data_IF_117328780531
#
_entry.id   IF_117328780531
#
_cell.length_a   1.000
_cell.length_b   1.000
_cell.length_c   1.000
_cell.angle_alpha   90.00
_cell.angle_beta   90.00
_cell.angle_gamma   90.00
#
_symmetry.space_group_name_H-M   'P 1'
#
loop_
_entity.id
_entity.type
_entity.pdbx_description
1 polymer ?
#
# COMPACT_ATOMS: atom_id res chain seq x y z
N UNK A 1 -17.04 -11.08 -5.33
CA UNK A 1 -15.82 -10.66 -5.97
C UNK A 1 -15.74 -11.58 -7.75
N UNK A 2 -15.48 -10.96 -8.59
CA UNK A 2 -15.46 -11.50 -9.70
C UNK A 2 -14.51 -13.00 -9.95
N UNK A 3 -14.83 -13.77 -10.14
CA UNK A 3 -13.99 -15.15 -10.29
C UNK A 3 -12.36 -14.78 -11.03
N UNK A 4 -12.53 -14.25 -11.85
CA UNK A 4 -11.10 -14.23 -12.67
C UNK A 4 -10.02 -12.62 -11.79
N UNK A 5 -10.96 -12.63 -10.80
CA UNK A 5 -9.57 -11.24 -10.16
C UNK A 5 -9.21 -11.93 -9.05
N UNK A 6 -7.97 -12.16 -8.46
CA UNK A 6 -6.90 -11.95 -7.70
C UNK A 6 -6.93 -10.37 -6.84
N UNK A 7 -7.44 -10.19 -5.77
CA UNK A 7 -7.17 -8.93 -4.58
C UNK A 7 -6.43 -9.38 -3.90
N UNK A 8 -5.28 -8.18 -3.87
CA UNK A 8 -3.84 -8.20 -2.69
C UNK A 8 -4.41 -6.96 -2.05
N UNK A 9 -3.70 -6.92 -0.51
CA UNK A 9 -3.87 -6.06 0.24
C UNK A 9 -3.15 -5.98 1.54
N UNK A 10 -2.99 -5.09 2.52
CA UNK A 10 -2.23 -5.34 3.71
C UNK A 10 -3.20 -5.54 4.74
N UNK A 11 -2.74 -6.31 5.55
CA UNK A 11 -3.16 -6.72 6.43
C UNK A 11 -2.81 -5.95 7.94
N UNK A 12 -3.60 -5.48 8.68
CA UNK A 12 -3.42 -4.12 9.79
C UNK A 12 -3.59 -4.85 11.11
N UNK A 13 -4.34 -6.24 11.33
CA UNK A 13 -4.85 -6.59 12.11
C UNK A 13 -3.64 -6.78 13.62
N UNK A 14 -2.43 -6.62 13.02
CA UNK A 14 -0.96 -7.22 14.37
C UNK A 14 -0.64 -6.57 13.80
N UNK A 15 0.03 -5.50 14.97
CA UNK A 15 0.85 -4.35 15.11
C UNK A 15 2.13 -4.91 15.50
N UNK A 16 3.19 -5.06 14.80
CA UNK A 16 4.68 -5.62 14.78
C UNK A 16 5.89 -4.66 14.89
N UNK A 17 5.90 -3.77 14.05
CA UNK A 17 7.00 -2.53 14.39
C UNK A 17 6.70 -1.51 14.29
N UNK A 18 5.45 -0.84 13.47
CA UNK A 18 4.85 0.24 13.53
C UNK A 18 3.04 0.39 13.87
N UNK A 19 2.84 0.67 14.35
CA UNK A 19 1.55 0.84 15.22
C UNK A 19 1.16 2.36 14.85
N UNK A 20 -0.18 1.95 13.98
CA UNK A 20 -1.24 3.46 12.86
C UNK A 20 -2.35 3.16 14.15
N UNK A 21 -2.13 4.63 14.21
CA UNK A 21 -3.28 4.89 15.06
C UNK A 21 -4.42 6.01 14.45
N UNK A 22 -4.27 5.60 13.26
CA UNK A 22 -5.75 5.85 12.05
C UNK A 22 -5.95 4.85 11.11
N UNK A 23 -6.44 3.88 11.72
CA UNK A 23 -6.55 2.46 10.74
C UNK A 23 -8.69 2.72 10.84
N UNK A 24 -9.24 2.47 9.51
CA UNK A 24 -10.26 2.36 9.00
C UNK A 24 -10.91 1.34 9.07
N UNK A 25 -9.78 0.07 8.89
CA UNK A 25 -10.08 -1.09 8.68
C UNK A 25 -8.58 -1.91 8.94
N UNK A 26 -8.79 -3.12 8.99
CA UNK A 26 -7.92 -4.47 9.34
C UNK A 26 -7.30 -5.05 7.60
N UNK A 27 -8.35 -4.53 7.26
CA UNK A 27 -7.69 -4.63 5.57
C UNK A 27 -7.62 -3.69 4.42
N UNK A 28 -6.48 -3.30 3.83
CA UNK A 28 -6.48 -2.13 2.62
C UNK A 28 -6.02 -3.05 1.33
N UNK A 29 -7.02 -2.58 -0.04
CA UNK A 29 -6.65 -3.53 -0.92
C UNK A 29 -5.62 -2.17 -1.61
N UNK A 30 -4.03 -3.04 -2.18
CA UNK A 30 -3.20 -1.96 -2.74
C UNK A 30 -3.22 -2.57 -4.30
N UNK A 31 -3.25 -3.96 -4.66
CA UNK A 31 -3.35 -4.45 -6.23
C UNK A 31 -4.91 -5.91 -6.31
N UNK A 32 -4.72 -5.57 -7.55
CA UNK A 32 -5.71 -6.75 -8.54
C UNK A 32 -4.98 -7.38 -9.32
N UNK A 33 -4.89 -8.64 -9.60
CA UNK A 33 -4.37 -9.17 -10.93
C UNK A 33 -5.39 -9.94 -11.78
N UNK A 34 -5.61 -9.44 -12.72
CA UNK A 34 -6.88 -10.27 -13.44
C UNK A 34 -6.30 -11.36 -14.51
N UNK A 35 -7.09 -12.65 -14.36
CA UNK A 35 -6.54 -13.75 -14.76
C UNK A 35 -5.50 -14.68 -15.06
N UNK A 36 -4.59 -13.92 -13.42
CA UNK A 36 -3.45 -14.01 -13.18
C UNK A 36 -2.20 -13.27 -14.13
N UNK A 37 -2.69 -12.23 -15.23
CA UNK A 37 -2.05 -11.87 -16.43
C UNK A 37 -1.50 -10.06 -16.57
N UNK A 38 -2.71 -9.89 -15.50
CA UNK A 38 -3.05 -8.17 -15.95
C UNK A 38 -3.19 -7.62 -14.62
N UNK A 39 -2.31 -6.59 -14.33
CA UNK A 39 -2.00 -6.02 -13.18
C UNK A 39 -3.45 -4.91 -13.34
N UNK A 40 -4.08 -4.70 -12.38
CA UNK A 40 -5.44 -3.45 -12.81
C UNK A 40 -4.96 -2.47 -12.46
N UNK A 41 -5.60 -1.44 -13.49
CA UNK A 41 -5.14 -0.01 -13.42
C UNK A 41 -5.54 0.86 -11.51
N UNK A 42 -5.17 1.77 -11.12
CA UNK A 42 -5.79 2.36 -10.14
C UNK A 42 -6.66 2.40 -9.64
N UNK A 43 -7.56 3.64 -11.11
CA UNK A 43 -9.13 3.97 -10.52
C UNK A 43 -10.05 2.74 -10.71
N UNK A 44 -9.46 1.29 -11.45
CA UNK A 44 -10.38 0.04 -11.18
C UNK A 44 -9.96 -0.61 -10.19
N UNK A 45 -9.00 -0.23 -9.70
CA UNK A 45 -9.03 -1.68 -8.40
C UNK A 45 -9.55 -0.73 -7.38
N UNK A 46 -9.57 0.64 -7.04
CA UNK A 46 -10.51 1.67 -6.23
C UNK A 46 -11.75 1.32 -6.56
N UNK A 47 -12.69 1.11 -7.69
CA UNK A 47 -13.79 0.78 -8.27
C UNK A 47 -14.14 -0.62 -7.51
N UNK A 48 -12.91 -1.43 -7.77
CA UNK A 48 -13.59 -2.82 -7.02
C UNK A 48 -13.30 -2.62 -5.58
N UNK A 49 -12.49 -1.96 -5.03
CA UNK A 49 -12.30 -2.03 -3.58
C UNK A 49 -13.86 -1.43 -3.47
N UNK A 50 -13.66 -0.37 -3.51
CA UNK A 50 -15.44 0.26 -3.65
C UNK A 50 -16.48 -1.05 -3.28
N UNK A 51 -16.80 -1.70 -4.43
CA UNK A 51 -17.60 -2.48 -4.73
C UNK A 51 -17.56 -3.71 -3.45
N UNK A 52 -16.10 -3.76 -3.23
CA UNK A 52 -16.07 -4.43 -2.08
C UNK A 52 -16.54 -4.14 -0.87
N UNK A 53 -16.83 -3.07 -0.18
CA UNK A 53 -16.85 -2.27 1.11
C UNK A 53 -15.70 -2.26 1.69
N UNK A 54 -14.31 -2.64 0.81
CA UNK A 54 -12.81 -2.49 1.45
C UNK A 54 -12.39 -1.17 0.82
N UNK A 55 -11.45 -0.24 2.08
CA UNK A 55 -10.58 0.34 1.49
C UNK A 55 -9.85 -0.09 0.64
N UNK A 56 -9.52 1.15 -0.10
CA UNK A 56 -7.80 0.84 -0.44
C UNK A 56 -6.74 1.24 0.40
N UNK A 57 -5.27 1.52 0.34
CA UNK A 57 -4.43 1.77 0.39
C UNK A 57 -4.33 3.46 0.19
N UNK A 58 -4.42 4.32 1.05
CA UNK A 58 -4.00 5.82 1.03
C UNK A 58 -3.25 6.29 -0.39
N UNK A 59 -4.10 7.31 -1.30
CA UNK A 59 -3.56 7.66 -2.55
C UNK A 59 -2.66 8.79 -1.56
N UNK A 60 -1.23 8.87 -1.88
CA UNK A 60 -0.50 10.29 -1.75
C UNK A 60 -0.40 11.20 -2.32
N UNK A 61 -0.11 10.88 -3.71
CA UNK A 61 -0.02 11.69 -4.91
C UNK A 61 0.12 10.77 -6.27
N UNK A 62 -1.09 11.30 -7.23
CA UNK A 62 -1.08 11.18 -8.62
C UNK A 62 -0.77 12.09 -9.64
N UNK A 63 0.79 12.37 -10.42
CA UNK A 63 1.31 13.01 -11.27
C UNK A 63 1.72 12.12 -11.61
N UNK A 64 2.61 13.07 -13.38
CA UNK A 64 3.48 12.78 -13.95
C UNK A 64 4.58 13.63 -13.12
N UNK A 65 6.39 13.18 -12.86
CA UNK A 65 7.65 13.36 -12.66
C UNK A 65 8.34 13.70 -13.55
N UNK A 66 8.81 14.83 -13.78
CA UNK A 66 9.58 14.91 -15.04
C UNK A 66 11.15 14.74 -14.46
N UNK A 67 11.59 14.61 -13.21
CA UNK A 67 13.14 14.61 -13.14
C UNK A 67 12.71 13.02 -11.79
N UNK A 68 14.00 12.31 -11.61
CA UNK A 68 13.99 11.72 -10.16
C UNK A 68 13.99 12.66 -8.99
N UNK A 69 14.81 13.84 -8.97
CA UNK A 69 14.56 14.82 -7.87
C UNK A 69 13.70 15.18 -7.15
N UNK A 70 12.43 15.83 -8.21
CA UNK A 70 10.88 15.97 -8.08
C UNK A 70 10.00 14.44 -7.44
N UNK A 71 10.74 13.15 -7.71
CA UNK A 71 9.83 12.25 -7.35
C UNK A 71 10.56 11.72 -5.78
N UNK A 72 11.91 12.03 -5.95
CA UNK A 72 12.46 11.86 -4.32
C UNK A 72 11.65 13.24 -2.97
N UNK A 73 11.81 14.30 -3.79
CA UNK A 73 11.42 15.49 -2.73
C UNK A 73 9.68 15.12 -2.52
N UNK A 74 8.97 14.15 -3.25
CA UNK A 74 7.37 13.79 -3.37
C UNK A 74 7.55 12.84 -2.21
N UNK A 75 8.44 12.40 -2.56
CA UNK A 75 8.44 10.81 -1.35
C UNK A 75 8.96 11.13 0.07
N UNK A 76 9.69 11.97 0.18
CA UNK A 76 10.45 12.64 1.43
C UNK A 76 9.39 13.44 2.57
N UNK A 77 8.34 14.53 1.44
CA UNK A 77 7.25 15.18 2.00
C UNK A 77 6.16 14.52 2.82
N UNK A 78 6.22 13.29 2.06
CA UNK A 78 4.60 12.41 2.25
C UNK A 78 4.84 12.12 4.01
N UNK A 79 3.48 12.49 4.30
CA UNK A 79 3.16 11.90 5.95
C UNK A 79 2.17 10.65 6.01
N UNK A 80 2.47 9.91 6.98
CA UNK A 80 1.27 8.94 6.82
C UNK A 80 -0.19 9.52 6.82
N UNK A 81 -1.08 8.90 6.29
CA UNK A 81 -2.04 8.94 5.98
C UNK A 81 -3.41 8.28 7.15
N UNK A 82 -2.61 7.21 7.99
CA UNK A 82 -2.80 6.33 8.71
C UNK A 82 -2.85 6.52 10.22
N UNK A 83 -2.80 8.26 10.38
CA UNK A 83 -3.06 8.34 11.54
C UNK A 83 -1.58 9.80 11.72
N UNK A 84 -0.72 9.55 13.18
CA UNK A 84 0.17 10.68 13.14
C UNK A 84 1.90 10.03 13.51
N UNK A 85 1.76 8.66 13.35
CA UNK A 85 2.77 8.11 13.32
C UNK A 85 3.56 8.11 12.13
N UNK A 86 4.93 7.76 12.24
CA UNK A 86 5.37 7.69 10.19
C UNK A 86 5.37 6.84 10.38
N UNK A 87 4.59 7.06 8.68
CA UNK A 87 4.76 5.52 7.79
C UNK A 87 5.82 4.84 7.27
N UNK A 88 6.29 3.41 7.12
CA UNK A 88 6.77 2.84 6.48
C UNK A 88 7.98 3.35 5.45
N UNK A 89 7.04 3.70 4.95
CA UNK A 89 7.54 3.92 3.37
C UNK A 89 6.03 4.13 2.37
N UNK A 90 6.66 3.95 1.09
CA UNK A 90 5.88 4.44 0.27
C UNK A 90 5.96 3.40 -1.47
N UNK A 91 5.21 2.94 -1.96
CA UNK A 91 5.04 2.42 -3.26
C UNK A 91 4.83 3.35 -4.34
N UNK A 92 5.58 3.01 -5.40
CA UNK A 92 4.93 3.74 -6.49
C UNK A 92 4.87 3.06 -7.63
N UNK A 93 4.08 3.34 -8.19
CA UNK A 93 3.32 2.34 -9.70
C UNK A 93 2.45 3.43 -10.40
N UNK A 94 2.56 2.57 -11.67
CA UNK A 94 2.20 3.42 -12.73
C UNK A 94 0.64 3.36 -12.62
N UNK A 95 -0.27 4.26 -12.71
CA UNK A 95 -1.57 4.88 -13.11
C UNK A 95 -2.05 3.79 -13.31
N UNK A 96 -1.81 3.40 -15.38
CA UNK A 96 -2.72 2.57 -15.57
C UNK A 96 -1.81 0.77 -15.09
N UNK A 97 -3.27 -0.32 -15.93
CA UNK A 97 -2.58 -1.28 -15.62
C UNK A 97 -1.55 -2.01 -16.68
N UNK A 98 -0.71 -2.63 -15.70
CA UNK A 98 0.26 -3.59 -16.89
C UNK A 98 0.24 -5.26 -16.86
N UNK A 99 1.12 -5.51 -17.96
CA UNK A 99 1.45 -7.10 -17.58
C UNK A 99 1.90 -7.28 -16.66
N UNK A 100 1.73 -8.76 -16.08
CA UNK A 100 2.09 -9.39 -14.85
C UNK A 100 3.88 -9.90 -15.42
N UNK A 101 4.01 -9.78 -16.22
CA UNK A 101 5.64 -9.33 -16.45
C UNK A 101 6.24 -8.31 -16.81
N UNK A 102 5.87 -7.22 -16.40
CA UNK A 102 6.17 -6.05 -16.62
C UNK A 102 6.66 -5.34 -15.13
N UNK A 103 6.05 -6.19 -13.79
CA UNK A 103 5.94 -5.43 -12.65
C UNK A 103 7.14 -4.82 -11.95
N UNK A 104 8.41 -5.44 -12.57
CA UNK A 104 9.91 -4.49 -11.87
C UNK A 104 9.66 -3.50 -12.34
N UNK A 105 8.72 -3.30 -14.07
CA UNK A 105 9.18 -2.05 -14.71
C UNK A 105 8.10 -0.76 -13.93
N UNK A 106 7.01 -1.43 -13.84
CA UNK A 106 5.82 -0.65 -13.27
C UNK A 106 5.69 -0.20 -11.66
N UNK A 107 5.93 -1.29 -11.23
CA UNK A 107 5.99 -0.67 -9.22
C UNK A 107 7.47 -0.68 -8.89
N UNK A 108 8.06 -0.08 -8.11
CA UNK A 108 9.03 0.45 -7.04
C UNK A 108 8.57 0.84 -5.50
N UNK A 109 9.27 0.44 -4.62
CA UNK A 109 9.13 0.77 -2.97
C UNK A 109 10.32 1.38 -2.78
N UNK A 110 9.56 2.81 -1.58
CA UNK A 110 11.14 3.44 -0.72
C UNK A 110 10.32 2.95 0.65
N UNK A 111 11.20 2.75 1.56
CA UNK A 111 11.31 2.27 2.73
C UNK A 111 12.41 3.51 3.23
N UNK A 112 11.70 4.00 4.18
CA UNK A 112 12.11 5.00 5.04
C UNK A 112 13.68 4.73 5.89
N UNK A 113 14.75 5.18 6.61
CA UNK A 113 15.88 4.89 7.03
C UNK A 113 15.17 4.72 8.63
N UNK A 114 16.31 3.67 8.81
CA UNK A 114 15.99 3.21 10.42
C UNK A 114 14.49 2.47 10.67
N UNK A 115 13.83 2.35 9.52
CA UNK A 115 12.86 0.86 9.49
C UNK A 115 13.79 -0.17 10.09
N UNK A 116 13.33 -0.13 11.48
CA UNK A 116 14.44 -1.42 11.89
C UNK A 116 13.78 -2.74 11.17
N UNK A 117 14.28 -3.87 10.89
CA UNK A 117 14.34 -4.91 10.35
C UNK A 117 14.65 -5.90 11.21
N UNK A 118 13.58 -6.27 12.43
CA UNK A 118 13.33 -7.49 12.95
C UNK A 118 14.46 -7.45 14.53
N UNK A 119 13.66 -7.13 15.83
CA UNK A 119 13.92 -8.05 16.50
C UNK A 119 14.29 -9.58 16.67
N UNK A 120 15.04 -10.37 17.14
CA UNK A 120 14.54 -11.68 16.47
C UNK A 120 13.32 -12.50 17.36
N UNK A 121 12.25 -11.66 18.35
CA UNK A 121 11.17 -12.17 19.17
C UNK A 121 10.10 -11.73 18.62
N UNK A 122 10.23 -10.47 16.97
CA UNK A 122 8.64 -10.16 16.18
C UNK A 122 7.35 -11.03 16.66
N UNK A 123 7.74 -12.06 16.81
CA UNK A 123 6.38 -13.24 16.15
C UNK A 123 5.96 -13.49 17.81
N UNK A 124 6.43 -13.34 19.06
CA UNK A 124 6.20 -13.12 20.54
C UNK A 124 5.55 -11.81 20.89
N UNK A 125 5.70 -10.50 20.45
CA UNK A 125 4.93 -9.07 20.32
C UNK A 125 4.23 -8.61 20.40
N UNK A 126 3.27 -9.32 18.94
CA UNK A 126 2.07 -8.75 18.56
C UNK A 126 1.17 -8.61 19.32
N UNK A 127 0.39 -7.08 19.20
CA UNK A 127 -0.71 -6.80 19.68
C UNK A 127 -2.00 -6.52 18.44
N UNK A 128 -3.31 -7.04 19.01
CA UNK A 128 -4.09 -6.39 18.29
C UNK A 128 -4.03 -4.99 17.45
N UNK A 129 -3.86 -4.40 16.48
CA UNK A 129 -4.55 -2.97 16.19
C UNK A 129 -5.83 -2.73 16.50
N UNK A 130 -5.72 -0.92 16.87
CA UNK A 130 -6.94 -0.74 17.18
C UNK A 130 -7.54 0.05 15.78
N UNK A 131 -8.84 0.54 15.55
CA UNK A 131 -9.32 0.91 14.60
C UNK A 131 -10.14 2.18 14.92
N UNK A 132 -9.98 3.34 14.29
CA UNK A 132 -10.49 4.61 14.81
C UNK A 132 -11.96 4.43 14.22
N UNK A 133 -12.93 4.64 15.16
CA UNK A 133 -14.94 4.82 14.59
C UNK A 133 -15.19 5.98 14.12
#
# INVERSE_FOLDING_TARGET
MPDNIQLFGENMFGVHSIEYDGLTSFFYAFAGLRDGEQWLGWDELCGLARDLDVPSVPLLNRQTFSSFGQLQQTIQLNKSQCGSCPAEGVVLRTVRGFSFHEFDRYTAKYVRENHIQTDATWRRTWKQATLVK
#
